data_IF_283397560906
#
_entry.id   IF_283397560906
#
_cell.length_a   1.000
_cell.length_b   1.000
_cell.length_c   1.000
_cell.angle_alpha   90.00
_cell.angle_beta   90.00
_cell.angle_gamma   90.00
#
_symmetry.space_group_name_H-M   'P 1'
#
loop_
_entity.id
_entity.type
_entity.pdbx_description
1 polymer ?
#
# COMPACT_ATOMS: atom_id res chain seq x y z
N UNK A 1 -4.12 11.43 -5.25
CA UNK A 1 -3.64 10.92 -3.99
C UNK A 1 -3.15 9.54 -3.85
N UNK A 2 -1.73 9.36 -3.02
CA UNK A 2 -1.50 8.24 -3.01
C UNK A 2 -1.62 7.67 -1.46
N UNK A 3 -2.12 6.32 -1.03
CA UNK A 3 -2.49 5.98 -0.32
C UNK A 3 -1.54 4.40 -0.16
N UNK A 4 -0.94 4.15 0.88
CA UNK A 4 -0.18 3.00 1.19
C UNK A 4 -0.66 2.18 2.33
N UNK A 5 -0.70 1.08 2.00
CA UNK A 5 -2.11 0.02 2.75
C UNK A 5 -1.44 -1.07 3.02
N UNK A 6 -1.74 -1.78 4.33
CA UNK A 6 -1.20 -3.55 4.62
C UNK A 6 -2.02 -4.15 4.67
N UNK A 7 -1.77 -5.51 4.82
CA UNK A 7 -2.59 -6.42 5.43
C UNK A 7 -2.68 -6.90 6.78
N UNK A 8 -1.53 -6.25 7.08
CA UNK A 8 -1.28 -6.64 8.39
C UNK A 8 -1.85 -5.56 9.45
N UNK A 9 -2.59 -5.81 10.43
CA UNK A 9 -3.24 -4.93 11.74
C UNK A 9 -1.99 -4.28 12.63
N UNK A 10 -1.13 -3.96 12.30
CA UNK A 10 0.26 -3.16 13.01
C UNK A 10 -0.25 -1.65 13.18
N UNK A 11 -0.04 -1.01 14.05
CA UNK A 11 -0.90 0.39 14.50
C UNK A 11 0.52 1.38 13.86
N UNK A 12 1.58 0.92 13.87
CA UNK A 12 2.54 2.08 13.32
C UNK A 12 3.38 1.28 12.52
N UNK A 13 3.93 2.19 11.97
CA UNK A 13 5.29 1.80 10.88
C UNK A 13 6.26 1.19 11.73
N UNK A 14 6.97 0.25 10.84
CA UNK A 14 8.26 -0.80 11.86
C UNK A 14 9.16 0.07 11.79
N UNK A 15 10.22 0.32 13.10
CA UNK A 15 11.08 1.46 13.83
C UNK A 15 12.14 1.13 12.85
N UNK A 16 12.83 -0.32 12.01
CA UNK A 16 13.78 -0.50 11.73
C UNK A 16 13.75 0.03 10.26
N UNK A 17 12.13 0.24 9.69
CA UNK A 17 12.10 0.82 8.04
C UNK A 17 12.23 2.49 8.54
N UNK A 18 11.89 2.68 9.60
CA UNK A 18 11.99 4.58 9.74
C UNK A 18 13.64 5.17 9.93
N UNK A 19 14.31 3.82 10.75
CA UNK A 19 15.32 3.86 10.66
C UNK A 19 16.57 3.96 8.97
N UNK A 20 16.06 2.65 8.13
CA UNK A 20 16.94 2.72 7.20
C UNK A 20 16.37 3.66 6.37
N UNK A 21 14.87 4.24 6.11
CA UNK A 21 14.77 5.29 5.44
C UNK A 21 15.12 6.82 5.74
N UNK A 22 15.41 7.05 7.26
CA UNK A 22 15.84 8.01 7.59
C UNK A 22 17.68 7.85 7.00
N UNK A 23 18.09 6.73 6.77
CA UNK A 23 19.69 6.58 6.30
C UNK A 23 19.70 7.57 5.24
N UNK A 24 18.90 7.44 3.69
CA UNK A 24 18.92 8.11 2.71
C UNK A 24 18.29 9.29 2.94
N UNK A 25 17.72 10.00 4.07
CA UNK A 25 17.16 11.34 3.89
C UNK A 25 15.60 11.25 3.59
N UNK A 26 15.13 10.03 3.70
CA UNK A 26 13.30 9.88 3.86
C UNK A 26 13.04 9.70 5.11
N UNK A 27 12.19 10.55 5.70
CA UNK A 27 11.00 10.43 6.93
C UNK A 27 9.91 9.79 6.68
N UNK A 28 9.68 8.91 7.32
CA UNK A 28 8.80 8.05 7.36
C UNK A 28 7.86 7.84 8.74
N UNK A 29 8.41 8.53 9.85
CA UNK A 29 8.00 8.44 11.25
C UNK A 29 6.90 8.67 11.18
N UNK A 30 6.33 9.83 10.68
CA UNK A 30 4.52 10.10 10.35
C UNK A 30 3.65 9.50 9.92
N UNK A 31 4.14 8.59 9.14
CA UNK A 31 3.61 7.53 8.44
C UNK A 31 2.48 6.72 9.71
N UNK A 32 1.29 6.51 8.69
CA UNK A 32 0.57 5.47 9.40
C UNK A 32 0.19 4.25 8.92
N UNK A 33 0.35 3.30 9.27
CA UNK A 33 -0.31 1.72 9.53
C UNK A 33 -2.09 1.79 9.22
N UNK A 34 -1.93 1.27 7.61
CA UNK A 34 -3.50 1.30 7.62
C UNK A 34 -3.74 -0.23 6.78
N UNK A 35 -5.12 -0.83 7.52
CA UNK A 35 -5.40 -2.01 6.92
C UNK A 35 -6.19 -1.88 5.66
N UNK A 36 -6.56 -3.15 4.74
CA UNK A 36 -6.85 -3.03 3.51
C UNK A 36 -8.87 -3.07 3.89
N UNK A 37 -9.02 -3.57 4.95
CA UNK A 37 -10.43 -3.60 5.49
C UNK A 37 -10.83 -2.88 5.82
N UNK A 38 -9.95 -1.38 6.64
CA UNK A 38 -10.33 -0.39 6.96
C UNK A 38 -10.70 0.85 5.59
N UNK A 39 -10.21 0.28 4.55
CA UNK A 39 -10.99 0.96 3.48
C UNK A 39 -12.01 1.27 2.73
N UNK A 40 -12.70 2.50 2.67
CA UNK A 40 -14.15 2.97 1.95
C UNK A 40 -13.92 1.92 0.54
N UNK A 41 -14.70 0.84 0.24
CA UNK A 41 -15.13 0.69 -1.43
C UNK A 41 -15.16 2.00 -2.41
N UNK A 42 -15.97 2.53 -1.90
CA UNK A 42 -15.89 4.03 -2.45
C UNK A 42 -14.73 4.35 -2.92
N UNK A 43 -13.95 4.34 -1.88
CA UNK A 43 -12.02 4.57 -2.15
C UNK A 43 -11.94 3.77 -3.75
N UNK A 44 -12.01 2.47 -3.09
CA UNK A 44 -11.24 1.22 -3.73
C UNK A 44 -11.56 1.36 -4.95
N UNK A 45 -12.37 1.61 -5.47
CA UNK A 45 -12.87 1.55 -6.81
C UNK A 45 -13.25 2.89 -7.35
N UNK A 46 -12.48 4.11 -7.12
CA UNK A 46 -11.98 5.13 -7.75
C UNK A 46 -10.36 4.94 -7.96
N UNK A 47 -9.86 4.14 -7.48
CA UNK A 47 -8.13 3.87 -7.85
C UNK A 47 -7.62 3.80 -8.85
N UNK A 48 -7.24 4.49 -9.72
CA UNK A 48 -6.35 4.75 -11.23
C UNK A 48 -5.56 3.47 -11.07
N UNK A 49 -4.73 3.40 -10.13
CA UNK A 49 -3.54 2.69 -9.67
C UNK A 49 -3.35 2.15 -8.77
N UNK A 50 -2.77 0.93 -8.73
CA UNK A 50 -2.58 -0.22 -7.29
C UNK A 50 -1.45 -0.97 -7.59
N UNK A 51 -0.13 -0.56 -7.15
CA UNK A 51 0.76 -1.39 -6.68
C UNK A 51 0.98 -2.32 -5.79
N UNK A 52 1.57 -3.62 -5.99
CA UNK A 52 1.57 -4.46 -5.04
C UNK A 52 2.74 -5.05 -4.45
N UNK A 53 3.41 -5.12 -3.55
CA UNK A 53 4.73 -5.18 -3.20
C UNK A 53 5.18 -6.82 -3.11
N UNK A 54 4.31 -7.78 -2.66
CA UNK A 54 3.96 -9.19 -2.78
C UNK A 54 2.97 -10.03 -3.53
N UNK A 55 3.32 -10.50 -4.46
CA UNK A 55 2.25 -11.25 -4.98
C UNK A 55 1.13 -12.87 -4.29
N UNK A 56 1.57 -12.82 -3.23
CA UNK A 56 1.16 -14.19 -2.51
C UNK A 56 0.08 -13.83 -0.87
N UNK A 57 0.01 -12.29 -1.19
CA UNK A 57 -0.98 -11.94 -0.17
C UNK A 57 -2.04 -10.71 -0.40
N UNK A 58 -3.22 -11.65 0.08
CA UNK A 58 -4.50 -11.36 0.06
C UNK A 58 -4.59 -9.87 -0.70
N UNK A 59 -4.99 -9.48 -1.99
CA UNK A 59 -5.04 -7.97 -2.51
C UNK A 59 -6.65 -7.95 -2.45
N UNK A 60 -7.10 -6.42 -2.02
CA UNK A 60 -8.29 -6.07 -3.00
C UNK A 60 -8.85 -6.76 -4.37
N UNK A 61 -10.16 -6.57 -4.41
CA UNK A 61 -10.93 -6.63 -5.69
C UNK A 61 -10.66 -5.38 -6.13
N UNK A 62 -10.44 -4.74 -7.50
CA UNK A 62 -10.57 -3.08 -7.83
C UNK A 62 -11.04 -3.30 -9.38
N UNK A 63 -11.99 -2.22 -9.53
CA UNK A 63 -12.51 -2.50 -11.13
C UNK A 63 -11.21 -2.76 -12.11
N UNK A 64 -12.17 -3.08 -12.95
CA UNK A 64 -11.58 -3.44 -14.65
C UNK A 64 -10.32 -2.57 -14.94
N UNK A 65 -11.61 -1.05 -15.01
CA UNK A 65 -10.49 -0.14 -15.32
C UNK A 65 -8.93 0.36 -14.62
N UNK A 66 -8.87 -0.25 -13.33
CA UNK A 66 -7.65 0.04 -12.70
C UNK A 66 -6.51 -0.52 -13.15
N UNK A 67 -5.48 0.03 -13.27
CA UNK A 67 -4.32 -0.10 -13.71
C UNK A 67 -3.62 -1.10 -12.53
N UNK A 68 -3.43 -2.38 -12.82
CA UNK A 68 -2.45 -3.04 -11.58
C UNK A 68 -1.32 -3.45 -11.66
N UNK A 69 -0.30 -3.38 -10.93
CA UNK A 69 0.82 -3.79 -11.11
C UNK A 69 1.67 -4.52 -9.52
N UNK A 70 2.55 -5.78 -10.05
CA UNK A 70 3.25 -6.74 -9.17
C UNK A 70 4.32 -6.25 -9.18
N UNK A 71 5.34 -6.11 -7.96
CA UNK A 71 6.83 -5.96 -8.07
C UNK A 71 7.22 -5.16 -8.95
N UNK A 72 6.99 -4.26 -9.29
CA UNK A 72 7.12 -3.15 -10.48
C UNK A 72 6.45 -3.85 -11.70
N UNK A 73 5.95 -5.07 -12.01
CA UNK A 73 5.58 -5.30 -13.22
C UNK A 73 3.87 -5.32 -13.49
N UNK A 74 3.41 -4.59 -14.65
CA UNK A 74 2.23 -4.51 -14.91
C UNK A 74 1.55 -5.72 -15.27
N UNK A 75 0.58 -5.69 -14.23
CA UNK A 75 -0.34 -6.97 -14.26
C UNK A 75 -1.85 -6.96 -14.68
N UNK A 76 -2.08 -6.41 -16.51
CA UNK A 76 -2.84 -6.23 -17.21
C UNK A 76 -2.91 -4.90 -18.19
#
# INVERSE_FOLDING_TARGET
>A
MTSEVRISTSKNVHNDAIFVMNEIGIDISSNKTKSIESLDKDFVSKLDHVITLCAEEVCPIVPESTNTYIGQTKTR
#
